data_IF_502637816921
#
_entry.id   IF_502637816921
#
_cell.length_a   1.000
_cell.length_b   1.000
_cell.length_c   1.000
_cell.angle_alpha   90.00
_cell.angle_beta   90.00
_cell.angle_gamma   90.00
#
_symmetry.space_group_name_H-M   'P 1'
#
loop_
_entity.id
_entity.type
_entity.pdbx_description
1 polymer ?
#
# COMPACT_ATOMS: atom_id res chain seq x y z
N UNK A 1 14.65 10.62 17.43
CA UNK A 1 13.49 11.21 16.22
C UNK A 1 13.22 10.52 15.07
N UNK A 2 13.60 9.39 15.36
CA UNK A 2 13.23 8.15 13.96
C UNK A 2 12.21 7.72 14.65
N UNK A 3 10.95 7.49 15.07
CA UNK A 3 10.66 6.95 16.24
C UNK A 3 8.94 7.54 16.07
N UNK A 4 8.70 9.08 15.32
CA UNK A 4 7.52 9.89 15.68
C UNK A 4 6.60 9.62 14.32
N UNK A 5 7.51 9.13 13.31
CA UNK A 5 6.46 8.78 12.15
C UNK A 5 5.32 7.75 11.78
N UNK A 6 5.03 6.54 12.89
CA UNK A 6 4.02 5.50 12.92
C UNK A 6 2.91 6.51 13.57
N UNK A 7 3.34 7.01 14.61
CA UNK A 7 2.33 7.60 15.26
C UNK A 7 1.63 8.55 14.26
N UNK A 8 2.16 9.66 13.44
CA UNK A 8 1.29 10.54 12.73
C UNK A 8 0.74 9.76 11.78
N UNK A 9 0.67 9.11 10.96
CA UNK A 9 0.25 8.25 9.99
C UNK A 9 -0.96 7.59 10.66
N UNK A 10 -0.96 6.56 12.34
CA UNK A 10 -2.16 6.26 12.51
C UNK A 10 -3.15 7.07 12.75
N UNK A 11 -2.52 8.78 13.53
CA UNK A 11 -3.24 9.58 13.73
C UNK A 11 -3.99 9.88 12.11
N UNK A 12 -3.44 9.94 10.79
CA UNK A 12 -4.18 10.37 9.74
C UNK A 12 -5.03 9.41 9.65
N UNK A 13 -4.82 7.91 9.66
CA UNK A 13 -5.98 7.33 9.57
C UNK A 13 -6.73 7.01 10.63
N UNK A 14 -6.83 7.98 11.26
CA UNK A 14 -8.06 7.45 12.36
C UNK A 14 -9.30 9.18 12.30
N UNK A 15 -7.89 10.06 11.87
CA UNK A 15 -8.65 11.41 11.81
C UNK A 15 -9.66 11.11 10.29
N UNK A 16 -8.88 10.76 9.21
CA UNK A 16 -9.88 10.16 7.56
C UNK A 16 -10.88 9.14 8.34
N UNK A 17 -11.08 8.52 9.08
CA UNK A 17 -12.91 7.95 9.83
C UNK A 17 -13.21 8.52 10.61
N UNK A 18 -12.42 9.94 11.37
CA UNK A 18 -13.53 10.37 11.99
C UNK A 18 -14.42 11.76 11.45
N UNK A 19 -13.15 12.10 10.53
CA UNK A 19 -13.76 12.91 9.46
C UNK A 19 -15.42 12.42 8.79
N UNK A 20 -14.96 11.33 8.14
CA UNK A 20 -16.10 10.86 7.20
C UNK A 20 -17.26 10.17 8.37
N UNK A 21 -17.37 9.90 10.01
CA UNK A 21 -18.18 9.98 10.42
C UNK A 21 -18.87 11.14 11.06
N UNK A 22 -18.51 11.55 11.69
CA UNK A 22 -19.17 13.48 11.40
C UNK A 22 -18.99 13.91 10.30
N UNK A 23 -18.80 13.79 9.26
CA UNK A 23 -19.76 14.34 8.10
C UNK A 23 -20.62 14.12 7.66
N UNK A 24 -20.99 12.69 7.84
CA UNK A 24 -22.52 11.62 7.38
C UNK A 24 -23.47 12.03 8.79
N UNK A 25 -22.92 12.56 9.86
CA UNK A 25 -23.56 13.01 11.06
C UNK A 25 -24.07 14.27 10.11
N UNK A 26 -23.06 15.52 9.90
CA UNK A 26 -23.57 16.53 9.42
C UNK A 26 -24.68 16.39 8.78
N UNK A 27 -24.51 15.41 7.41
CA UNK A 27 -25.11 15.22 6.49
C UNK A 27 -26.61 14.40 6.78
N UNK A 28 -26.87 13.77 8.08
CA UNK A 28 -28.02 13.23 8.40
C UNK A 28 -28.92 14.39 9.13
N UNK A 29 -28.15 15.55 9.76
CA UNK A 29 -28.80 16.67 10.78
C UNK A 29 -29.45 17.69 9.69
N UNK A 30 -28.84 17.80 8.52
CA UNK A 30 -28.92 19.09 8.08
C UNK A 30 -29.84 18.91 6.88
N UNK A 31 -29.75 17.41 6.27
CA UNK A 31 -30.45 16.84 5.19
C UNK A 31 -32.10 17.13 6.04
N UNK A 32 -32.60 17.52 6.95
CA UNK A 32 -34.07 17.50 7.49
C UNK A 32 -34.35 18.98 7.08
N UNK A 33 -33.58 20.12 7.33
CA UNK A 33 -33.26 21.28 6.49
C UNK A 33 -33.55 21.58 4.79
N UNK A 34 -32.26 20.66 4.38
CA UNK A 34 -32.13 21.05 3.50
C UNK A 34 -31.96 19.42 2.63
N UNK A 35 -32.61 18.44 1.79
CA UNK A 35 -32.50 17.31 1.80
C UNK A 35 -31.87 16.90 0.50
N UNK A 36 -32.08 18.08 -0.53
CA UNK A 36 -31.70 18.29 -2.03
C UNK A 36 -30.36 18.39 -1.81
N UNK A 37 -29.46 18.83 -1.02
CA UNK A 37 -28.32 19.44 -1.19
C UNK A 37 -27.25 18.15 -1.03
N UNK A 38 -27.76 16.82 -0.32
CA UNK A 38 -27.36 15.50 -0.17
C UNK A 38 -27.53 14.35 -1.38
N UNK A 39 -28.15 15.64 -2.43
CA UNK A 39 -27.92 14.64 -3.55
C UNK A 39 -27.27 15.14 -4.44
N UNK A 40 -26.98 16.64 -4.23
CA UNK A 40 -26.77 17.37 -5.89
C UNK A 40 -24.85 17.08 -4.80
N UNK A 41 -24.33 17.32 -3.67
CA UNK A 41 -22.76 17.08 -3.23
C UNK A 41 -22.70 15.49 -2.49
N UNK A 42 -21.95 15.27 -3.09
CA UNK A 42 -21.56 13.65 -2.41
C UNK A 42 -20.44 14.13 -1.71
N UNK A 43 -19.30 14.62 -1.86
CA UNK A 43 -17.93 15.13 -1.36
C UNK A 43 -18.29 15.70 0.15
N UNK A 44 -17.77 15.02 1.41
CA UNK A 44 -18.35 15.49 2.34
C UNK A 44 -17.37 17.00 3.09
N UNK A 45 -16.34 16.96 2.00
CA UNK A 45 -15.35 18.66 2.31
C UNK A 45 -16.23 19.21 2.02
N UNK A 46 -16.68 19.00 0.33
CA UNK A 46 -17.21 20.24 0.12
C UNK A 46 -18.90 20.60 1.26
N UNK A 47 -19.45 19.37 1.18
CA UNK A 47 -20.61 19.60 1.97
C UNK A 47 -20.89 20.26 3.26
N UNK A 48 -19.60 20.20 4.08
CA UNK A 48 -19.46 20.93 5.63
C UNK A 48 -18.46 22.32 5.23
N UNK A 49 -18.16 22.56 3.83
CA UNK A 49 -17.92 23.97 3.58
C UNK A 49 -19.18 24.86 3.09
N UNK A 50 -20.10 23.92 2.50
CA UNK A 50 -21.27 24.60 2.12
C UNK A 50 -22.38 24.90 3.46
N UNK A 51 -22.56 24.09 3.97
CA UNK A 51 -23.06 24.01 5.41
C UNK A 51 -22.72 25.55 6.07
N UNK A 52 -20.66 25.39 6.41
CA UNK A 52 -20.54 26.71 6.75
C UNK A 52 -20.68 28.00 6.40
N UNK A 53 -20.55 28.31 5.06
CA UNK A 53 -20.97 28.99 4.27
C UNK A 53 -22.68 29.80 4.59
N UNK A 54 -23.32 28.88 4.40
CA UNK A 54 -25.09 28.92 4.71
C UNK A 54 -25.20 29.38 6.34
N UNK A 55 -24.27 28.84 7.01
CA UNK A 55 -24.83 28.94 8.65
C UNK A 55 -25.50 28.06 8.86
N UNK A 56 -26.01 27.00 8.42
CA UNK A 56 -26.46 25.99 8.23
C UNK A 56 -27.82 26.76 8.18
N UNK A 57 -28.31 27.66 7.36
CA UNK A 57 -29.57 27.72 6.99
C UNK A 57 -29.79 28.07 5.32
N UNK A 58 -30.90 27.35 4.97
CA UNK A 58 -31.02 26.96 3.53
C UNK A 58 -30.99 28.68 2.92
N UNK A 59 -32.09 29.16 3.80
CA UNK A 59 -32.97 30.50 3.58
C UNK A 59 -31.05 31.96 3.37
N UNK A 60 -29.81 31.33 3.35
CA UNK A 60 -28.76 32.36 3.59
C UNK A 60 -28.28 32.17 1.86
N UNK A 61 -28.78 30.88 1.19
CA UNK A 61 -28.28 31.17 -0.07
C UNK A 61 -28.89 31.28 -1.06
N UNK A 62 -28.07 32.92 -1.38
CA UNK A 62 -28.68 34.05 -2.04
C UNK A 62 -28.01 33.79 -3.48
N UNK A 63 -28.42 34.56 -4.32
CA UNK A 63 -27.89 34.90 -5.58
C UNK A 63 -26.43 35.70 -5.53
N UNK A 64 -26.35 36.31 -4.41
CA UNK A 64 -25.00 37.23 -4.09
C UNK A 64 -23.72 36.48 -3.57
N UNK A 65 -24.19 34.94 -3.07
CA UNK A 65 -23.00 33.92 -2.56
C UNK A 65 -22.97 32.90 -3.77
N UNK A 66 -23.82 33.06 -4.95
CA UNK A 66 -23.33 32.67 -5.98
C UNK A 66 -21.91 32.18 -6.43
N UNK A 67 -20.81 33.12 -6.37
CA UNK A 67 -19.39 32.82 -6.69
C UNK A 67 -18.76 31.99 -5.60
N UNK A 68 -19.07 32.60 -4.32
CA UNK A 68 -18.49 31.60 -3.25
C UNK A 68 -18.89 29.93 -3.59
N UNK A 69 -20.27 29.83 -3.49
CA UNK A 69 -20.56 28.37 -3.93
C UNK A 69 -20.41 27.75 -4.85
N UNK A 70 -20.06 28.02 -5.98
CA UNK A 70 -18.61 28.00 -7.12
C UNK A 70 -17.42 27.79 -6.57
N UNK A 71 -16.52 28.59 -5.98
CA UNK A 71 -15.42 28.67 -5.84
C UNK A 71 -15.25 27.32 -4.91
N UNK A 72 -16.25 27.28 -4.00
CA UNK A 72 -16.06 25.75 -3.03
C UNK A 72 -16.52 24.89 -4.02
N UNK A 73 -17.67 24.80 -4.63
CA UNK A 73 -17.76 23.11 -5.03
C UNK A 73 -16.75 23.10 -6.78
N UNK A 74 -15.97 23.97 -7.03
CA UNK A 74 -15.31 24.11 -8.48
C UNK A 74 -16.50 23.59 -9.68
N UNK A 75 -17.53 24.09 -9.69
CA UNK A 75 -18.28 23.72 -10.63
C UNK A 75 -19.78 24.50 -10.67
N UNK A 76 -19.93 25.42 -11.54
CA UNK A 76 -20.67 26.15 -12.08
C UNK A 76 -22.46 25.24 -12.03
N UNK A 77 -22.26 24.41 -12.69
CA UNK A 77 -23.64 23.94 -12.85
C UNK A 77 -23.77 23.63 -11.88
N UNK A 78 -23.31 23.11 -10.55
CA UNK A 78 -23.52 22.47 -9.72
C UNK A 78 -24.13 24.12 -8.58
N UNK A 79 -23.02 24.99 -8.65
CA UNK A 79 -23.68 26.13 -8.03
C UNK A 79 -25.52 26.36 -8.36
N UNK A 80 -25.22 26.59 -9.53
CA UNK A 80 -26.66 26.95 -10.19
C UNK A 80 -28.02 25.96 -10.11
N UNK A 81 -27.91 24.58 -9.91
CA UNK A 81 -28.16 23.03 -9.49
C UNK A 81 -28.77 23.79 -7.77
N UNK A 82 -27.63 23.69 -6.72
CA UNK A 82 -27.89 24.40 -5.48
C UNK A 82 -29.21 25.42 -5.14
N UNK A 83 -28.89 26.71 -6.13
CA UNK A 83 -29.83 27.63 -6.12
C UNK A 83 -31.36 27.29 -6.52
N UNK A 84 -31.01 26.61 -7.43
CA UNK A 84 -32.53 26.77 -7.72
C UNK A 84 -33.16 25.66 -6.42
N UNK A 85 -32.42 24.40 -6.44
CA UNK A 85 -32.64 23.33 -5.13
C UNK A 85 -33.53 24.28 -4.06
N UNK A 86 -32.99 25.39 -3.90
CA UNK A 86 -33.19 26.44 -2.49
C UNK A 86 -34.74 26.82 -2.56
N UNK A 87 -35.11 27.54 -3.65
CA UNK A 87 -36.21 27.60 -4.15
C UNK A 87 -37.68 26.72 -4.23
N UNK A 88 -37.07 25.51 -4.32
CA UNK A 88 -38.22 24.10 -4.82
C UNK A 88 -38.20 23.60 -3.32
N UNK A 89 -37.51 23.47 -2.26
CA UNK A 89 -36.89 22.79 -1.06
C UNK A 89 -37.72 22.78 -0.50
N UNK A 90 -38.30 21.54 0.02
CA UNK A 90 -39.09 20.54 0.68
C UNK A 90 -39.07 20.27 2.31
N UNK A 91 -37.54 20.98 2.57
CA UNK A 91 -37.40 20.60 4.07
C UNK A 91 -37.59 21.41 5.24
N UNK A 92 -37.80 21.14 6.03
CA UNK A 92 -38.25 21.68 7.18
C UNK A 92 -37.58 22.51 7.77
N UNK A 93 -38.12 23.30 8.40
CA UNK A 93 -37.45 24.76 8.95
C UNK A 93 -36.77 24.53 10.48
N UNK A 94 -35.75 24.86 10.57
CA UNK A 94 -35.28 24.82 11.43
C UNK A 94 -34.99 25.67 13.00
N UNK A 95 -34.77 25.00 13.78
CA UNK A 95 -35.13 26.54 15.29
C UNK A 95 -33.32 26.76 15.37
N UNK A 96 -33.22 28.01 15.45
CA UNK A 96 -32.30 28.92 15.73
C UNK A 96 -30.57 28.22 16.64
N UNK A 97 -31.57 27.30 17.89
CA UNK A 97 -30.35 26.45 18.74
C UNK A 97 -29.86 24.88 17.62
N UNK A 98 -30.90 24.97 16.57
CA UNK A 98 -30.33 23.28 16.06
C UNK A 98 -29.21 24.16 15.06
N UNK A 99 -29.86 25.24 14.11
CA UNK A 99 -28.79 25.61 13.35
C UNK A 99 -27.46 26.17 13.85
N UNK A 100 -27.66 27.01 15.40
CA UNK A 100 -26.33 26.80 15.84
C UNK A 100 -25.54 25.72 16.19
N UNK A 101 -26.11 24.55 16.71
CA UNK A 101 -25.48 23.14 16.68
C UNK A 101 -24.68 22.92 15.24
N UNK A 102 -25.62 22.21 14.31
CA UNK A 102 -25.35 22.24 13.14
C UNK A 102 -24.30 23.07 12.75
N UNK A 103 -24.46 24.54 12.91
CA UNK A 103 -22.53 25.19 12.62
C UNK A 103 -21.32 24.96 13.27
N UNK A 104 -21.54 24.92 14.43
CA UNK A 104 -20.65 24.33 15.38
C UNK A 104 -19.63 23.17 14.77
N UNK A 105 -20.90 22.48 14.49
CA UNK A 105 -20.74 20.79 14.20
C UNK A 105 -19.82 20.84 12.67
N UNK A 106 -20.25 21.78 12.19
CA UNK A 106 -20.10 22.02 10.26
C UNK A 106 -18.61 22.95 10.77
N UNK A 107 -18.28 23.73 11.26
CA UNK A 107 -17.27 24.42 11.95
C UNK A 107 -16.03 23.50 12.44
N UNK A 108 -16.41 22.12 13.06
CA UNK A 108 -15.75 21.74 13.47
C UNK A 108 -15.15 20.72 12.42
N UNK A 109 -15.72 19.73 11.60
CA UNK A 109 -15.19 19.17 10.73
C UNK A 109 -14.58 20.38 9.59
N UNK A 110 -14.91 20.91 9.05
CA UNK A 110 -13.61 21.78 8.86
C UNK A 110 -12.61 21.77 9.48
N UNK A 111 -12.01 22.52 10.36
CA UNK A 111 -11.14 22.28 11.27
C UNK A 111 -10.24 20.98 11.14
N UNK A 112 -10.89 19.65 11.05
CA UNK A 112 -10.74 18.50 11.31
C UNK A 112 -10.17 18.00 9.98
N UNK A 113 -10.40 19.10 9.11
CA UNK A 113 -9.93 18.90 7.71
C UNK A 113 -8.45 19.40 7.52
N UNK A 114 -8.89 20.73 7.51
CA UNK A 114 -7.41 21.44 7.53
C UNK A 114 -5.64 21.10 8.76
N UNK A 115 -6.36 20.27 9.84
CA UNK A 115 -5.74 20.48 9.94
C UNK A 115 -5.01 18.38 9.73
N UNK A 116 -5.64 17.52 9.14
CA UNK A 116 -5.66 16.45 8.64
C UNK A 116 -4.70 16.75 7.07
N UNK A 117 -5.01 18.29 6.49
CA UNK A 117 -3.88 18.57 5.41
C UNK A 117 -2.76 18.84 5.78
N UNK A 118 -2.45 19.79 7.01
CA UNK A 118 -1.21 20.20 7.71
C UNK A 118 -0.53 19.42 7.84
N UNK A 119 -0.85 17.91 8.55
CA UNK A 119 -0.38 16.66 9.11
C UNK A 119 -0.12 16.22 8.10
N UNK A 120 -0.20 15.68 6.74
CA UNK A 120 -0.43 15.13 5.74
C UNK A 120 1.34 16.07 4.81
N UNK A 121 0.96 17.42 5.02
CA UNK A 121 2.00 18.30 4.66
C UNK A 121 3.62 17.73 5.24
N UNK A 122 3.22 17.93 6.80
CA UNK A 122 4.57 17.81 7.85
C UNK A 122 4.71 16.01 7.37
N UNK A 123 4.05 15.54 7.14
CA UNK A 123 4.47 13.90 6.65
C UNK A 123 5.38 13.76 5.23
N UNK A 124 5.05 14.47 4.50
CA UNK A 124 5.62 14.62 3.26
C UNK A 124 7.03 15.17 3.41
N UNK A 125 7.03 16.00 4.40
CA UNK A 125 8.36 16.85 4.73
C UNK A 125 8.97 15.59 5.45
N UNK A 126 8.70 15.20 5.83
CA UNK A 126 9.13 14.13 7.16
C UNK A 126 10.37 12.72 6.27
N UNK A 127 9.28 12.70 5.41
CA UNK A 127 9.41 11.66 4.74
C UNK A 127 10.59 12.16 4.02
N UNK A 128 10.96 12.98 2.80
CA UNK A 128 11.80 13.23 1.82
C UNK A 128 13.20 13.34 3.16
N UNK A 129 13.36 13.62 4.47
CA UNK A 129 14.34 13.58 4.91
C UNK A 129 14.86 12.14 5.52
N UNK A 130 13.72 11.55 5.87
CA UNK A 130 14.23 10.08 6.76
C UNK A 130 13.93 8.95 5.41
N UNK A 131 13.60 9.03 4.09
CA UNK A 131 13.66 7.76 3.35
C UNK A 131 13.11 8.66 2.22
N UNK A 132 14.11 9.09 1.73
CA UNK A 132 13.96 10.28 0.24
C UNK A 132 13.75 8.73 -1.12
N UNK A 133 14.52 7.76 -1.43
CA UNK A 133 14.46 6.79 -2.36
C UNK A 133 13.41 6.06 -2.39
N UNK A 134 12.77 5.71 -0.49
CA UNK A 134 11.68 5.20 -0.73
C UNK A 134 10.13 5.37 -1.16
N UNK A 135 10.46 6.92 -0.36
CA UNK A 135 9.25 8.10 -1.24
C UNK A 135 9.30 8.00 -2.67
N UNK A 136 10.27 7.94 -3.52
CA UNK A 136 10.53 8.71 -4.98
C UNK A 136 10.14 7.36 -5.63
N UNK A 137 10.05 6.05 -4.87
CA UNK A 137 9.94 4.69 -5.50
C UNK A 137 7.99 4.65 -5.60
N UNK A 138 7.38 4.89 -4.13
CA UNK A 138 6.63 4.41 -4.02
C UNK A 138 5.18 5.28 -3.70
N UNK A 139 5.91 6.52 -3.54
CA UNK A 139 5.00 8.26 -2.87
C UNK A 139 5.32 8.31 -1.14
N UNK A 140 4.93 8.95 -0.77
CA UNK A 140 4.64 9.50 0.82
C UNK A 140 3.53 8.45 1.18
N UNK A 141 2.55 8.30 0.69
CA UNK A 141 1.35 7.81 1.73
C UNK A 141 1.62 6.57 1.74
N UNK A 142 1.80 5.55 1.17
CA UNK A 142 2.27 4.11 0.65
C UNK A 142 3.60 3.57 1.72
N UNK A 143 4.62 4.74 1.03
CA UNK A 143 5.80 4.30 1.59
C UNK A 143 5.87 4.85 3.53
N UNK A 144 5.04 5.63 3.75
CA UNK A 144 5.12 6.11 5.63
C UNK A 144 4.21 5.02 6.15
N UNK A 145 3.00 4.38 5.40
CA UNK A 145 2.17 3.26 5.86
C UNK A 145 3.30 1.43 6.07
N UNK A 146 3.86 1.40 4.90
CA UNK A 146 5.23 0.54 5.02
C UNK A 146 6.08 0.60 6.66
N UNK A 147 6.64 1.84 6.36
CA UNK A 147 7.45 2.19 7.61
C UNK A 147 6.44 2.26 9.26
N UNK A 148 5.48 2.72 9.27
CA UNK A 148 4.55 2.46 10.33
C UNK A 148 3.96 1.05 10.76
N UNK A 149 4.14 0.29 9.93
CA UNK A 149 3.32 -1.02 10.06
C UNK A 149 4.27 -2.15 10.49
N UNK A 150 5.90 -2.04 9.92
CA UNK A 150 7.22 -2.45 10.05
C UNK A 150 7.19 -2.19 11.52
N UNK A 151 7.07 -0.83 12.39
CA UNK A 151 6.98 -0.04 13.45
C UNK A 151 8.75 0.57 13.28
N UNK A 152 9.07 1.03 12.09
CA UNK A 152 10.19 2.39 11.82
C UNK A 152 11.10 1.24 10.27
N UNK A 153 11.71 2.56 10.11
CA UNK A 153 12.77 2.01 8.80
C UNK A 153 13.82 1.48 9.45
N UNK A 154 14.14 1.66 10.35
CA UNK A 154 14.86 0.51 10.63
C UNK A 154 14.90 -1.10 10.88
N UNK A 155 13.54 -1.21 11.32
CA UNK A 155 12.80 -2.66 10.94
C UNK A 155 12.12 -3.52 9.56
N UNK A 156 12.05 -1.84 8.87
CA UNK A 156 11.64 -2.41 7.33
C UNK A 156 13.24 -2.85 7.04
N UNK A 157 14.31 -2.34 7.11
CA UNK A 157 15.34 -2.65 5.89
C UNK A 157 15.72 -4.01 6.69
N UNK A 158 15.46 -4.32 7.38
CA UNK A 158 15.65 -6.01 7.88
C UNK A 158 14.75 -7.02 7.22
N UNK A 159 13.73 -6.42 7.17
CA UNK A 159 12.35 -7.38 6.22
C UNK A 159 12.65 -7.56 4.89
N UNK A 160 13.07 -9.54 4.64
CA UNK A 160 13.05 -9.82 3.35
C UNK A 160 11.71 -9.01 2.44
N UNK A 161 12.11 -9.32 1.02
CA UNK A 161 11.25 -8.46 0.36
C UNK A 161 9.90 -8.90 0.41
N UNK A 162 9.98 -10.18 0.16
CA UNK A 162 8.83 -11.63 0.22
C UNK A 162 7.99 -11.01 1.82
N UNK A 163 8.00 -10.80 2.61
CA UNK A 163 7.51 -9.99 3.53
C UNK A 163 7.21 -8.39 3.32
N UNK A 164 7.74 -7.87 2.87
CA UNK A 164 7.26 -6.09 2.29
C UNK A 164 5.89 -6.20 1.62
N UNK A 165 6.13 -7.80 0.69
CA UNK A 165 5.25 -7.95 -0.36
C UNK A 165 3.56 -8.49 0.17
N UNK A 166 3.55 -8.63 1.62
CA UNK A 166 2.13 -9.10 1.48
C UNK A 166 2.24 -8.16 3.29
N UNK A 167 2.84 -7.60 3.69
CA UNK A 167 2.85 -6.22 4.90
C UNK A 167 1.83 -5.52 4.89
N UNK A 168 0.18 -5.85 5.86
CA UNK A 168 -0.63 -5.43 5.69
C UNK A 168 -1.36 -6.36 5.32
N UNK A 169 -1.31 -7.46 5.13
CA UNK A 169 -2.38 -8.82 4.70
C UNK A 169 -2.12 -10.22 6.13
N UNK A 170 -1.63 -9.95 7.07
CA UNK A 170 -0.90 -11.02 7.51
C UNK A 170 -2.28 -11.74 8.42
N UNK A 171 -3.30 -11.26 8.68
CA UNK A 171 -4.30 -11.45 8.78
C UNK A 171 -5.00 -12.91 8.10
N UNK A 172 -4.93 -11.96 6.64
CA UNK A 172 -5.53 -12.91 5.68
C UNK A 172 -4.96 -14.24 5.26
N UNK A 173 -3.27 -13.76 5.72
CA UNK A 173 -1.99 -14.97 5.16
C UNK A 173 -2.50 -15.98 6.15
N UNK A 174 -2.63 -15.89 7.52
CA UNK A 174 -2.92 -16.80 8.48
C UNK A 174 -4.02 -17.43 8.46
N UNK A 175 -5.33 -16.61 7.86
CA UNK A 175 -6.61 -17.09 7.51
C UNK A 175 -6.34 -18.06 6.34
N UNK A 176 -5.68 -17.97 5.56
CA UNK A 176 -5.20 -18.52 3.83
C UNK A 176 -4.49 -20.08 4.62
N UNK A 177 -3.74 -20.03 5.49
CA UNK A 177 -2.71 -21.05 5.96
C UNK A 177 -3.02 -22.15 6.42
N UNK A 178 -4.24 -21.74 7.76
CA UNK A 178 -5.00 -22.45 8.31
C UNK A 178 -6.30 -22.99 8.00
N UNK A 179 -6.85 -22.20 6.03
CA UNK A 179 -7.74 -23.34 5.82
C UNK A 179 -7.04 -24.16 4.49
N UNK A 180 -5.87 -23.78 4.41
CA UNK A 180 -5.15 -24.63 3.32
C UNK A 180 -5.65 -23.88 1.62
N UNK A 181 -6.22 -22.72 1.98
CA UNK A 181 -6.80 -22.06 0.90
C UNK A 181 -5.14 -21.11 -0.19
N UNK A 182 -5.77 -20.20 -0.31
CA UNK A 182 -4.64 -19.28 -1.98
C UNK A 182 -4.32 -18.23 -1.08
N UNK A 183 -3.07 -18.03 -0.81
CA UNK A 183 -2.40 -17.09 0.17
C UNK A 183 -2.09 -15.62 -0.71
N UNK A 184 -2.43 -14.44 0.06
CA UNK A 184 -2.87 -13.07 -0.71
C UNK A 184 -1.13 -12.88 -1.46
N UNK A 185 -1.57 -12.16 -2.38
CA UNK A 185 -0.46 -11.68 -3.58
C UNK A 185 0.33 -11.08 -3.39
N UNK A 186 -0.41 -9.39 -2.29
CA UNK A 186 -0.10 -8.57 -2.25
C UNK A 186 -1.01 -8.31 -0.69
N UNK A 187 -0.59 -7.02 0.23
CA UNK A 187 -0.70 -6.19 0.71
C UNK A 187 -0.97 -4.78 0.85
N UNK A 188 -0.11 -3.84 1.71
CA UNK A 188 -0.33 -2.53 1.55
C UNK A 188 0.09 -1.82 0.04
N UNK A 189 1.38 -2.31 -0.78
CA UNK A 189 1.94 -2.06 -2.08
C UNK A 189 0.63 -2.27 -2.67
N UNK A 190 -0.41 -3.09 -2.51
CA UNK A 190 -1.59 -2.59 -3.39
C UNK A 190 -2.02 -1.20 -4.27
N UNK A 191 -2.10 -0.55 -2.68
CA UNK A 191 -1.88 1.03 -2.95
C UNK A 191 -1.45 1.66 -3.86
N UNK A 192 -0.31 1.26 -4.68
CA UNK A 192 0.29 1.73 -5.38
C UNK A 192 0.17 2.25 -6.80
N UNK A 193 0.36 3.15 -7.35
CA UNK A 193 -0.09 3.78 -8.64
C UNK A 193 0.25 2.55 -9.31
N UNK A 194 1.84 1.92 -9.54
CA UNK A 194 2.11 0.74 -10.29
C UNK A 194 1.39 -0.40 -10.56
N UNK A 195 0.72 -0.78 -9.16
CA UNK A 195 -0.38 -2.12 -9.41
C UNK A 195 -1.41 -1.71 -9.23
N UNK A 196 -1.80 -0.19 -9.75
CA UNK A 196 -3.13 0.01 -10.24
C UNK A 196 -3.62 0.08 -11.40
N UNK A 197 -2.29 0.27 -12.04
CA UNK A 197 -2.44 0.12 -13.53
C UNK A 197 -1.90 -0.86 -14.03
N UNK A 198 -1.73 -2.06 -13.17
CA UNK A 198 -1.54 -3.41 -13.73
C UNK A 198 -2.51 -4.45 -13.98
N UNK A 199 -2.65 -4.66 -14.98
CA UNK A 199 -3.61 -5.59 -15.44
C UNK A 199 -4.32 -7.30 -14.65
N UNK A 200 -5.48 -7.48 -14.46
CA UNK A 200 -5.52 -8.27 -13.16
C UNK A 200 -4.94 -9.52 -13.01
N UNK A 201 -4.06 -9.95 -14.54
CA UNK A 201 -3.32 -11.33 -13.91
C UNK A 201 -1.75 -10.92 -13.88
N UNK A 202 -1.75 -9.39 -14.01
CA UNK A 202 -0.11 -9.63 -13.80
C UNK A 202 0.39 -8.38 -12.17
N UNK A 203 -0.79 -7.80 -11.72
CA UNK A 203 -1.26 -7.48 -10.24
C UNK A 203 0.37 -8.30 -9.45
N UNK A 204 -0.05 -9.35 -9.44
CA UNK A 204 1.09 -10.34 -8.72
C UNK A 204 2.12 -10.33 -8.71
N UNK A 205 2.80 -10.10 -9.84
CA UNK A 205 4.10 -10.36 -10.86
C UNK A 205 4.77 -8.77 -10.72
N UNK A 206 4.31 -7.93 -10.62
CA UNK A 206 4.49 -6.67 -10.21
C UNK A 206 4.54 -6.25 -9.07
N UNK A 207 3.99 -6.81 -7.73
CA UNK A 207 3.97 -6.38 -6.84
C UNK A 207 4.71 -7.10 -6.37
N UNK A 208 5.48 -7.82 -6.33
CA UNK A 208 6.68 -8.96 -6.30
C UNK A 208 7.57 -8.32 -6.96
N UNK A 209 7.68 -7.50 -8.34
CA UNK A 209 8.79 -7.18 -8.59
C UNK A 209 9.38 -5.21 -7.83
N UNK A 210 7.83 -4.86 -7.16
CA UNK A 210 8.10 -3.97 -6.39
C UNK A 210 8.81 -3.63 -5.03
N UNK A 211 8.05 -5.03 -4.42
CA UNK A 211 8.60 -5.63 -3.50
C UNK A 211 10.11 -5.36 -2.92
N UNK A 212 10.72 -6.28 -4.12
CA UNK A 212 12.27 -6.48 -4.24
C UNK A 212 12.76 -4.80 -4.40
N UNK A 213 12.23 -3.93 -4.93
CA UNK A 213 12.82 -2.67 -5.44
C UNK A 213 12.52 -2.00 -3.47
N UNK A 214 11.29 -1.75 -3.26
CA UNK A 214 11.20 -1.68 -1.84
C UNK A 214 12.11 -1.65 -1.19
N UNK A 215 12.62 -2.69 -1.20
CA UNK A 215 13.29 -3.75 0.09
C UNK A 215 15.00 -3.15 -0.13
N UNK A 216 15.23 -2.99 -1.36
CA UNK A 216 16.81 -2.27 -1.54
C UNK A 216 16.66 -0.91 -1.21
N UNK A 217 15.26 -0.27 -1.45
CA UNK A 217 15.19 1.12 -1.02
C UNK A 217 15.48 1.52 0.43
N UNK A 218 14.60 0.70 1.41
CA UNK A 218 14.60 0.88 2.28
C UNK A 218 16.06 0.59 3.34
N UNK A 219 16.49 -0.13 2.94
CA UNK A 219 18.08 -0.59 3.21
C UNK A 219 18.85 0.57 2.91
N UNK A 220 18.85 1.23 1.62
CA UNK A 220 19.64 2.42 1.22
C UNK A 220 19.08 3.59 2.05
N UNK A 221 18.24 4.12 2.19
CA UNK A 221 17.43 4.77 3.15
C UNK A 221 18.07 4.84 4.63
N UNK A 222 18.20 3.86 5.23
CA UNK A 222 18.28 3.01 6.29
C UNK A 222 19.47 3.54 7.00
N UNK A 223 21.24 2.70 6.12
CA UNK A 223 22.10 2.77 6.16
C UNK A 223 23.46 3.75 5.18
N UNK A 224 22.47 4.96 4.41
CA UNK A 224 23.10 5.91 4.06
C UNK A 224 23.29 6.95 4.88
N UNK A 225 24.55 7.53 4.59
CA UNK A 225 24.92 8.91 5.42
C UNK A 225 24.30 9.81 4.97
N UNK A 226 23.99 9.77 3.51
CA UNK A 226 23.81 11.13 2.40
C UNK A 226 22.47 10.55 2.38
N UNK A 227 21.00 11.43 1.85
CA UNK A 227 20.12 11.42 1.82
C UNK A 227 20.32 11.85 0.45
N UNK A 228 19.45 11.18 -0.27
CA UNK A 228 19.60 11.06 -2.00
C UNK A 228 18.70 10.09 -2.49
N UNK A 229 17.38 11.10 -3.35
CA UNK A 229 16.41 10.43 -4.03
C UNK A 229 17.05 9.86 -5.25
N UNK A 230 18.00 10.17 -6.23
CA UNK A 230 18.14 9.50 -7.13
C UNK A 230 18.54 8.15 -7.61
N UNK A 231 18.22 7.19 -6.66
CA UNK A 231 18.61 5.82 -6.44
C UNK A 231 16.86 5.31 -6.67
N UNK A 232 15.91 6.11 -5.95
CA UNK A 232 14.61 5.82 -5.79
C UNK A 232 14.13 5.87 -7.08
N UNK A 233 14.78 6.82 -7.39
CA UNK A 233 13.95 7.54 -9.19
C UNK A 233 14.41 6.59 -10.26
N UNK A 234 15.41 6.12 -10.04
CA UNK A 234 16.15 4.72 -11.25
C UNK A 234 15.51 3.52 -10.81
N UNK A 235 15.33 3.28 -9.76
CA UNK A 235 14.56 2.18 -9.72
C UNK A 235 13.10 2.25 -9.46
N UNK A 236 12.44 3.32 -10.04
CA UNK A 236 10.92 3.81 -10.14
C UNK A 236 10.93 3.48 -11.88
N UNK A 237 11.87 4.26 -12.19
CA UNK A 237 11.82 4.06 -13.90
C UNK A 237 11.84 2.23 -14.74
N UNK A 238 12.42 1.68 -13.59
CA UNK A 238 13.16 0.24 -13.68
C UNK A 238 11.85 -0.20 -13.56
N UNK A 239 10.80 0.03 -12.56
CA UNK A 239 9.25 -0.66 -12.25
C UNK A 239 8.35 -0.09 -13.85
N UNK A 240 8.35 0.85 -13.68
CA UNK A 240 8.08 1.59 -15.04
C UNK A 240 7.91 0.29 -16.68
N UNK A 241 9.43 0.43 -16.69
CA UNK A 241 9.77 -0.27 -18.11
C UNK A 241 9.55 -1.53 -17.97
N UNK A 242 9.13 -1.89 -16.31
CA UNK A 242 8.94 -3.52 -16.10
C UNK A 242 7.43 -3.54 -16.08
N UNK A 243 6.96 -2.45 -16.14
CA UNK A 243 5.25 -2.40 -15.81
C UNK A 243 4.99 -2.39 -18.07
N UNK A 244 5.72 -1.73 -18.50
CA UNK A 244 5.67 -1.76 -20.23
C UNK A 244 5.74 -2.90 -20.90
N UNK A 245 7.05 -3.52 -20.33
CA UNK A 245 7.22 -4.92 -20.85
C UNK A 245 6.34 -5.85 -20.29
N UNK A 246 5.43 -6.42 -19.39
CA UNK A 246 4.34 -7.19 -18.88
C UNK A 246 2.88 -6.80 -19.91
N UNK A 247 3.02 -5.47 -20.70
CA UNK A 247 1.37 -5.03 -20.96
C UNK A 247 2.66 -4.61 -22.64
N UNK A 248 3.31 -4.66 -23.15
CA UNK A 248 3.82 -4.68 -24.41
C UNK A 248 4.89 -5.57 -24.96
N UNK A 249 5.54 -6.30 -23.83
CA UNK A 249 6.34 -7.27 -24.72
C UNK A 249 8.14 -6.62 -24.95
N UNK A 250 7.97 -5.02 -24.82
CA UNK A 250 9.21 -4.31 -25.12
C UNK A 250 10.19 -5.00 -24.09
N UNK A 251 11.55 -5.43 -24.18
CA UNK A 251 12.55 -5.63 -23.29
C UNK A 251 13.09 -4.33 -22.69
N UNK A 252 12.87 -4.68 -21.24
CA UNK A 252 13.59 -3.34 -20.20
C UNK A 252 14.90 -3.38 -19.92
N UNK A 253 15.82 -2.68 -19.74
CA UNK A 253 16.79 -2.67 -19.37
C UNK A 253 17.64 -3.41 -18.31
N UNK A 254 18.81 -3.60 -18.23
CA UNK A 254 19.14 -4.47 -17.37
C UNK A 254 19.37 -3.62 -15.91
N UNK A 255 19.18 -4.42 -14.76
CA UNK A 255 19.32 -3.36 -13.60
C UNK A 255 20.71 -3.13 -13.24
N UNK A 256 21.49 -3.80 -13.62
CA UNK A 256 22.87 -3.91 -13.73
C UNK A 256 23.34 -2.68 -14.21
N UNK A 257 23.23 -2.08 -15.15
CA UNK A 257 23.42 -1.52 -16.20
C UNK A 257 22.65 -0.48 -15.95
N UNK A 258 21.73 0.02 -15.42
CA UNK A 258 20.53 1.03 -14.82
C UNK A 258 21.47 1.42 -13.54
N UNK A 259 22.03 0.67 -12.75
CA UNK A 259 22.25 0.97 -11.35
C UNK A 259 24.01 1.44 -11.53
N UNK A 260 24.23 0.83 -12.10
CA UNK A 260 25.89 1.71 -12.40
C UNK A 260 25.85 3.07 -13.55
N UNK A 261 25.06 3.62 -13.83
CA UNK A 261 24.68 4.58 -14.13
C UNK A 261 24.88 5.66 -13.23
N UNK A 262 23.83 5.71 -12.22
CA UNK A 262 22.94 6.34 -11.21
C UNK A 262 24.22 6.21 -10.12
N UNK A 263 25.22 5.22 -9.65
CA UNK A 263 26.37 5.12 -8.87
C UNK A 263 27.73 5.98 -9.75
N UNK A 264 27.80 5.63 -10.95
CA UNK A 264 28.78 6.79 -11.46
C UNK A 264 28.39 8.57 -11.57
N UNK A 265 27.26 8.90 -11.21
CA UNK A 265 26.50 10.09 -11.12
C UNK A 265 26.84 10.84 -9.89
N UNK A 266 26.41 9.40 -9.18
CA UNK A 266 26.60 9.96 -7.82
C UNK A 266 28.29 9.90 -6.58
N UNK A 267 29.16 9.25 -7.92
CA UNK A 267 30.18 9.70 -7.85
C UNK A 267 30.97 10.83 -8.10
N UNK A 268 30.52 11.26 -9.58
CA UNK A 268 30.79 12.45 -9.88
C UNK A 268 30.50 13.82 -8.87
N UNK A 269 29.09 13.58 -8.36
CA UNK A 269 28.98 14.76 -7.63
C UNK A 269 29.47 14.64 -5.88
N UNK A 270 30.38 13.58 -5.87
CA UNK A 270 31.25 13.42 -4.41
C UNK A 270 30.10 13.30 -3.23
N UNK A 271 28.77 12.41 -3.90
CA UNK A 271 27.80 12.13 -2.45
C UNK A 271 28.19 10.19 -2.42
N UNK A 272 29.40 10.05 -3.20
CA UNK A 272 29.33 8.21 -2.15
C UNK A 272 30.55 8.28 -1.78
N UNK A 273 30.57 7.69 -0.89
CA UNK A 273 31.61 7.38 0.55
C UNK A 273 31.93 5.67 -0.32
N UNK A 274 33.02 5.78 -0.99
CA UNK A 274 33.85 4.69 -1.24
C UNK A 274 35.08 4.89 -2.59
N UNK A 275 35.92 5.65 -2.24
CA UNK A 275 36.85 5.41 -3.50
C UNK A 275 37.69 4.31 -3.28
N UNK A 276 37.52 3.75 -2.08
CA UNK A 276 38.69 2.54 -1.48
C UNK A 276 37.92 1.20 -1.50
N UNK A 277 37.14 1.20 -1.71
CA UNK A 277 35.89 -0.01 -1.69
C UNK A 277 35.55 -0.56 -3.49
N UNK A 278 35.35 0.03 -3.94
CA UNK A 278 35.48 -0.18 -5.93
C UNK A 278 36.99 -0.79 -6.43
N UNK A 279 37.74 -0.11 -5.67
CA UNK A 279 39.05 -0.69 -6.34
C UNK A 279 39.80 -2.28 -5.82
N UNK A 280 39.16 -2.49 -4.44
CA UNK A 280 39.39 -3.78 -3.48
C UNK A 280 38.39 -4.49 -4.40
N UNK A 281 37.17 -4.52 -4.99
CA UNK A 281 36.53 -5.53 -5.71
C UNK A 281 36.53 -5.80 -7.20
N UNK A 282 37.06 -5.23 -8.13
CA UNK A 282 37.55 -4.80 -9.23
C UNK A 282 38.96 -5.29 -8.87
N UNK A 283 39.88 -5.52 -8.25
CA UNK A 283 41.02 -6.26 -8.27
C UNK A 283 40.89 -7.42 -7.95
N UNK A 284 40.27 -7.99 -6.97
CA UNK A 284 39.64 -9.64 -6.42
C UNK A 284 38.92 -10.17 -7.49
N UNK A 285 38.06 -9.59 -8.40
CA UNK A 285 37.44 -10.41 -8.81
C UNK A 285 38.42 -10.59 -10.66
N UNK A 286 39.15 -9.89 -10.94
CA UNK A 286 40.15 -9.94 -12.14
C UNK A 286 41.47 -10.75 -11.62
N UNK A 287 41.52 -10.89 -10.70
CA UNK A 287 42.43 -11.60 -9.76
C UNK A 287 41.88 -13.20 -9.87
N UNK A 288 40.88 -13.62 -9.10
CA UNK A 288 40.16 -14.68 -9.56
C UNK A 288 39.91 -15.26 -10.76
N UNK A 289 39.76 -14.50 -11.86
CA UNK A 289 39.66 -15.27 -13.05
C UNK A 289 41.13 -15.54 -14.35
N UNK A 290 42.22 -15.53 -13.78
CA UNK A 290 42.74 -15.79 -14.43
C UNK A 290 44.34 -17.42 -13.69
N UNK A 291 43.43 -17.78 -12.80
CA UNK A 291 44.40 -18.88 -12.22
C UNK A 291 43.69 -20.29 -12.25
N UNK A 292 42.84 -20.62 -12.91
CA UNK A 292 42.29 -21.85 -13.04
C UNK A 292 41.94 -22.64 -14.24
N UNK A 293 43.37 -22.59 -15.55
CA UNK A 293 42.59 -23.49 -16.06
C UNK A 293 43.50 -24.57 -16.17
N UNK A 294 44.50 -25.25 -15.25
CA UNK A 294 45.27 -26.24 -15.53
C UNK A 294 45.28 -27.25 -13.79
N UNK A 295 44.59 -27.67 -13.57
CA UNK A 295 44.49 -28.91 -12.49
C UNK A 295 43.35 -29.21 -12.49
N UNK A 296 42.17 -30.42 -13.18
CA UNK A 296 40.93 -30.75 -12.18
C UNK A 296 41.25 -32.41 -11.66
N UNK A 297 41.28 -32.17 -10.43
CA UNK A 297 41.10 -33.84 -9.71
C UNK A 297 39.72 -34.72 -9.98
N UNK A 298 40.09 -35.70 -10.54
CA UNK A 298 38.90 -36.99 -11.07
C UNK A 298 38.33 -37.02 -9.65
N UNK A 299 38.34 -36.54 -8.80
CA UNK A 299 37.86 -37.08 -7.14
C UNK A 299 35.92 -36.85 -6.90
N UNK A 300 35.46 -35.89 -7.64
CA UNK A 300 34.07 -35.61 -7.37
C UNK A 300 32.77 -36.58 -7.97
N UNK A 301 33.18 -37.68 -9.16
CA UNK A 301 32.02 -38.54 -9.90
C UNK A 301 31.76 -39.31 -8.84
N UNK A 302 32.73 -39.67 -7.28
CA UNK A 302 31.62 -40.77 -7.10
C UNK A 302 31.13 -40.21 -5.79
N UNK A 303 31.24 -39.39 -4.86
CA UNK A 303 30.38 -38.56 -4.31
C UNK A 303 28.95 -38.32 -4.87
N UNK A 304 29.00 -38.11 -5.92
CA UNK A 304 27.42 -37.59 -6.68
C UNK A 304 27.14 -38.48 -6.59
N UNK A 305 27.45 -39.82 -7.19
CA UNK A 305 26.59 -41.01 -7.43
C UNK A 305 25.92 -41.57 -6.09
N UNK A 306 26.69 -41.51 -5.08
CA UNK A 306 26.18 -42.09 -3.53
C UNK A 306 25.28 -41.09 -3.08
N UNK A 307 25.04 -39.75 -3.00
CA UNK A 307 23.96 -38.82 -2.62
C UNK A 307 22.76 -39.01 -3.67
N UNK A 308 22.85 -39.27 -5.13
CA UNK A 308 21.53 -39.96 -5.84
C UNK A 308 21.08 -40.50 -5.65
N UNK A 309 21.81 -42.29 -5.13
CA UNK A 309 21.02 -43.21 -4.83
C UNK A 309 20.33 -43.46 -3.18
N UNK A 310 20.96 -42.42 -2.07
CA UNK A 310 20.41 -42.38 -0.77
C UNK A 310 18.75 -41.22 -1.00
N UNK A 311 18.87 -40.59 -1.88
CA UNK A 311 17.65 -39.36 -2.41
C UNK A 311 16.53 -40.16 -2.41
N UNK A 312 17.23 -41.26 -3.87
CA UNK A 312 15.85 -41.98 -4.19
C UNK A 312 15.31 -42.51 -3.17
N UNK A 313 15.64 -43.53 -2.49
CA UNK A 313 15.53 -44.27 -1.05
C UNK A 313 14.48 -43.58 -0.28
N UNK A 314 15.09 -42.36 -0.24
CA UNK A 314 14.26 -41.52 0.84
C UNK A 314 12.89 -41.19 0.28
N UNK A 315 12.65 -40.85 -1.32
CA UNK A 315 11.52 -40.85 -1.85
C UNK A 315 10.61 -42.01 -1.76
N UNK A 316 11.20 -43.00 -1.90
CA UNK A 316 10.66 -44.14 -1.77
C UNK A 316 9.79 -44.31 -0.76
N UNK A 317 10.32 -43.89 0.53
CA UNK A 317 10.06 -44.06 2.22
C UNK A 317 8.92 -43.60 2.31
N UNK A 318 8.94 -41.87 1.58
CA UNK A 318 7.94 -41.00 1.87
C UNK A 318 6.39 -41.07 1.01
N UNK A 319 6.72 -41.88 -0.08
CA UNK A 319 5.58 -42.31 -0.75
C UNK A 319 4.85 -43.49 -0.57
N UNK A 320 5.15 -44.59 0.74
CA UNK A 320 5.00 -45.36 1.19
C UNK A 320 4.09 -44.94 2.59
N UNK A 321 4.59 -43.82 3.06
CA UNK A 321 3.89 -43.44 4.19
C UNK A 321 2.61 -42.41 4.10
N UNK A 322 3.04 -42.00 2.72
CA UNK A 322 1.59 -41.14 2.23
C UNK A 322 0.45 -41.83 1.42
N UNK A 323 0.43 -43.00 1.07
CA UNK A 323 -0.11 -44.19 0.75
C UNK A 323 -1.06 -44.61 2.12
N UNK A 324 -0.61 -44.87 3.69
CA UNK A 324 -1.01 -44.96 4.30
C UNK A 324 -1.67 -44.13 5.16
N UNK A 325 -1.35 -43.08 5.07
CA UNK A 325 -2.20 -41.45 5.26
C UNK A 325 -3.56 -41.33 5.29
N UNK A 326 -3.42 -41.30 3.30
CA UNK A 326 -4.66 -41.17 2.89
C UNK A 326 -5.70 -42.85 2.74
N UNK A 327 -5.65 -43.55 3.54
CA UNK A 327 -6.33 -44.43 3.50
C UNK A 327 -7.35 -44.63 4.77
N UNK A 328 -6.28 -43.82 6.01
CA UNK A 328 -7.86 -43.69 7.23
C UNK A 328 -8.67 -42.77 7.46
N UNK A 329 -8.43 -41.54 6.32
CA UNK A 329 -9.48 -40.51 6.02
C UNK A 329 -10.26 -40.44 5.56
N UNK A 330 -10.92 -41.40 4.70
CA UNK A 330 -12.13 -41.93 4.26
C UNK A 330 -12.84 -42.63 5.02
N UNK A 331 -12.45 -43.11 6.24
CA UNK A 331 -13.52 -44.10 6.94
C UNK A 331 -13.97 -43.33 7.84
N UNK A 332 -13.59 -42.14 8.35
CA UNK A 332 -14.04 -40.64 9.52
C UNK A 332 -15.22 -40.30 8.97
N UNK A 333 -15.01 -39.83 7.59
CA UNK A 333 -16.10 -39.30 6.60
C UNK A 333 -17.43 -40.07 6.12
N UNK A 334 -17.37 -41.28 6.10
CA UNK A 334 -18.34 -42.45 6.14
C UNK A 334 -19.39 -42.78 7.08
N UNK A 335 -18.63 -42.90 8.71
CA UNK A 335 -19.07 -42.68 9.70
C UNK A 335 -19.70 -41.48 10.14
N UNK A 336 -19.49 -40.72 9.60
CA UNK A 336 -19.89 -38.63 9.94
C UNK A 336 -21.18 -38.72 9.09
N UNK A 337 -21.73 -39.26 7.92
CA UNK A 337 -22.64 -39.26 6.70
C UNK A 337 -23.60 -40.36 7.05
N UNK A 338 -22.96 -41.55 8.11
CA UNK A 338 -24.03 -42.36 8.78
C UNK A 338 -24.22 -41.99 9.94
N UNK A 339 -23.75 -40.90 10.74
CA UNK A 339 -24.38 -40.49 12.07
C UNK A 339 -25.78 -39.62 11.99
N UNK A 340 -25.31 -38.96 10.37
CA UNK A 340 -26.55 -37.84 9.74
C UNK A 340 -27.32 -38.30 9.28
N UNK A 341 -27.65 -39.63 9.21
CA UNK A 341 -29.00 -39.87 8.29
C UNK A 341 -29.76 -40.46 9.29
N UNK A 342 -29.22 -41.37 10.18
CA UNK A 342 -29.77 -41.89 11.81
C UNK A 342 -30.38 -41.11 12.57
N UNK A 343 -30.10 -39.45 12.75
CA UNK A 343 -30.36 -38.52 13.40
C UNK A 343 -31.71 -37.53 12.62
N UNK A 344 -31.85 -37.99 11.37
CA UNK A 344 -32.86 -37.30 10.83
C UNK A 344 -34.40 -38.23 10.58
N UNK A 345 -33.45 -39.84 10.71
CA UNK A 345 -34.84 -40.50 11.19
C UNK A 345 -35.48 -40.85 12.53
N UNK A 346 -35.01 -40.18 13.44
CA UNK A 346 -35.52 -39.99 14.61
C UNK A 346 -36.53 -38.71 15.01
N UNK A 347 -36.60 -38.07 13.96
CA UNK A 347 -37.24 -36.61 14.00
C UNK A 347 -38.36 -36.24 13.31
N UNK A 348 -38.85 -37.90 12.73
CA UNK A 348 -40.34 -37.98 12.11
C UNK A 348 -40.75 -39.06 13.13
#
# INVERSE_FOLDING_TARGET
TKHSHPDAIALIEQMDKDINTFAMRLKEWFAWHFPELTKIVNDNTIYARLVNLCDARRDNFTEEISDEIAAITLDEEKAGQILDAVKISMGMDINDTDALQIKKWAERVTDLIAFRETLSEFLKQRMSAVAPNLQALIGEIVGSKLIAHAGGLTNLSKYPASTIQILGAEKALFRALKTKGKTPKYGLLFNSTFIGRAGAANKGKISRYLANKCAIASRIDCFSDFPTAKIGESMRDQVEERLKFVASGTKPRKNKDAMAAVLNELREEGLFYGDNAGKKVSKNADAEMETDEDEAPKKSKKAKKEKKSKKEDKEAGKKRKRSQVDSDDDSDEELKKAKKTKKRKKTE
#
